data_IF_726273485210
#
_entry.id   IF_726273485210
#
_cell.length_a   1.000
_cell.length_b   1.000
_cell.length_c   1.000
_cell.angle_alpha   90.00
_cell.angle_beta   90.00
_cell.angle_gamma   90.00
#
_symmetry.space_group_name_H-M   'P 1'
#
loop_
_entity.id
_entity.type
_entity.pdbx_description
1 polymer ?
#
# COMPACT_ATOMS: atom_id res chain seq x y z
N UNK A 1 -16.58 -11.59 -47.17
CA UNK A 1 -15.00 -10.46 -46.27
C UNK A 1 -15.89 -10.50 -44.75
N UNK A 2 -15.43 -10.60 -43.66
CA UNK A 2 -15.67 -10.91 -42.58
C UNK A 2 -14.56 -9.76 -41.71
N UNK A 3 -14.99 -9.21 -40.76
CA UNK A 3 -14.18 -8.52 -39.58
C UNK A 3 -14.10 -8.65 -38.31
N UNK A 4 -12.82 -8.89 -37.90
CA UNK A 4 -12.56 -9.71 -36.58
C UNK A 4 -11.94 -8.51 -35.80
N UNK A 5 -12.92 -8.49 -35.10
CA UNK A 5 -12.58 -7.44 -33.63
C UNK A 5 -11.84 -7.98 -32.33
N UNK A 6 -11.00 -7.32 -32.26
CA UNK A 6 -10.90 -8.30 -30.68
C UNK A 6 -10.80 -6.95 -29.89
N UNK A 7 -11.61 -6.91 -28.89
CA UNK A 7 -11.67 -5.94 -27.53
C UNK A 7 -11.20 -6.43 -26.84
N UNK A 8 -10.31 -5.30 -26.31
CA UNK A 8 -9.59 -5.42 -24.89
C UNK A 8 -10.23 -5.28 -24.25
N UNK A 9 -10.71 -6.08 -22.93
CA UNK A 9 -11.41 -6.10 -21.97
C UNK A 9 -10.05 -5.65 -20.93
N UNK A 10 -10.82 -4.60 -20.24
CA UNK A 10 -9.84 -4.24 -18.78
C UNK A 10 -9.96 -5.30 -17.90
N UNK A 11 -8.89 -6.43 -17.28
CA UNK A 11 -8.85 -6.67 -16.20
C UNK A 11 -8.29 -6.42 -15.26
N UNK A 12 -9.03 -6.26 -13.77
CA UNK A 12 -8.58 -5.20 -12.62
C UNK A 12 -7.31 -5.93 -12.33
N UNK A 13 -6.34 -4.93 -11.62
CA UNK A 13 -5.53 -5.44 -10.73
C UNK A 13 -5.64 -6.59 -9.85
N UNK A 14 -4.78 -7.40 -9.80
CA UNK A 14 -4.63 -8.38 -8.28
C UNK A 14 -3.38 -8.20 -7.96
N UNK A 15 -3.78 -8.92 -6.25
CA UNK A 15 -2.87 -8.91 -5.60
C UNK A 15 -2.27 -9.92 -5.48
N UNK A 16 -1.01 -10.40 -5.91
CA UNK A 16 -0.21 -11.56 -6.49
C UNK A 16 0.63 -12.02 -5.33
N UNK A 17 1.07 -11.02 -4.38
CA UNK A 17 1.84 -11.44 -3.50
C UNK A 17 1.42 -10.55 -2.29
N UNK A 18 0.51 -10.87 -0.58
CA UNK A 18 0.69 -9.82 0.42
C UNK A 18 1.65 -9.27 0.81
N UNK A 19 1.38 -7.56 1.13
CA UNK A 19 2.26 -7.36 2.19
C UNK A 19 2.66 -8.26 3.77
N UNK A 20 3.97 -8.68 3.62
CA UNK A 20 4.07 -9.05 5.24
C UNK A 20 4.41 -7.42 5.85
N UNK A 21 3.87 -8.02 7.16
CA UNK A 21 3.88 -7.27 8.55
C UNK A 21 5.16 -6.43 8.94
N UNK A 22 4.76 -5.26 9.37
CA UNK A 22 6.04 -4.59 9.92
C UNK A 22 6.01 -3.69 10.92
N UNK A 23 7.09 -3.72 11.08
CA UNK A 23 7.20 -2.89 12.58
C UNK A 23 7.98 -1.95 12.43
N UNK A 24 8.04 -1.01 13.69
CA UNK A 24 8.85 0.37 13.93
C UNK A 24 9.25 0.26 15.52
N UNK A 25 10.20 1.24 16.11
CA UNK A 25 9.99 0.98 17.58
C UNK A 25 10.16 2.90 17.30
N UNK A 26 9.20 3.46 18.36
CA UNK A 26 9.03 4.85 18.49
C UNK A 26 10.51 5.50 18.63
N UNK A 27 10.26 6.50 17.86
CA UNK A 27 11.16 7.10 17.92
C UNK A 27 12.56 6.68 16.29
N UNK A 28 11.89 5.77 15.85
CA UNK A 28 13.05 5.15 14.97
C UNK A 28 12.73 5.47 13.48
N UNK A 29 13.19 5.00 12.47
CA UNK A 29 12.36 5.55 11.70
C UNK A 29 11.92 4.26 10.86
N UNK A 30 11.11 4.77 9.82
CA UNK A 30 10.33 3.55 9.28
C UNK A 30 10.30 3.88 7.74
N UNK A 31 10.98 3.09 6.96
CA UNK A 31 11.16 3.20 5.62
C UNK A 31 10.78 1.70 4.80
N UNK A 32 9.58 1.34 4.28
CA UNK A 32 8.94 0.50 3.68
C UNK A 32 8.68 0.63 2.54
N UNK A 33 8.89 -0.01 1.53
CA UNK A 33 8.73 0.20 -0.26
C UNK A 33 7.64 -1.35 -0.49
N UNK A 34 6.07 -0.92 -0.92
CA UNK A 34 5.31 -1.84 -1.04
C UNK A 34 6.41 -3.16 -2.56
N UNK A 35 6.92 -4.27 -2.40
CA UNK A 35 7.20 -4.64 -3.03
C UNK A 35 6.69 -4.91 -4.44
N UNK A 36 7.68 -4.50 -5.56
CA UNK A 36 7.31 -4.59 -7.10
C UNK A 36 6.33 -5.53 -7.27
N UNK A 37 6.35 -6.66 -7.26
CA UNK A 37 5.27 -7.82 -7.11
C UNK A 37 4.20 -8.06 -6.16
N UNK A 38 3.93 -7.00 -5.74
CA UNK A 38 2.48 -7.12 -4.70
C UNK A 38 1.18 -6.96 -5.51
N UNK A 39 1.38 -6.09 -6.35
CA UNK A 39 0.08 -5.86 -7.83
C UNK A 39 0.64 -5.95 -8.83
N UNK A 40 -0.09 -6.64 -9.62
CA UNK A 40 0.25 -7.08 -11.06
C UNK A 40 -1.14 -6.38 -11.63
N UNK A 41 -1.09 -6.02 -12.94
CA UNK A 41 -2.58 -5.89 -13.81
C UNK A 41 -2.34 -6.81 -14.84
N UNK A 42 -3.00 -7.25 -15.29
CA UNK A 42 -2.99 -8.85 -16.42
C UNK A 42 -3.18 -8.61 -17.74
N UNK A 43 -3.10 -6.86 -17.66
CA UNK A 43 -3.20 -6.03 -19.30
C UNK A 43 -2.04 -4.82 -19.19
N UNK A 44 -1.15 -5.34 -18.10
CA UNK A 44 0.30 -4.64 -18.51
C UNK A 44 0.16 -2.97 -18.43
N UNK A 45 -1.24 -2.80 -17.53
CA UNK A 45 -1.37 -1.21 -17.02
C UNK A 45 -0.31 -0.76 -16.04
N UNK A 46 -0.28 0.82 -15.74
CA UNK A 46 0.46 1.18 -14.85
C UNK A 46 -0.36 1.30 -14.04
N UNK A 47 -0.34 0.77 -12.67
CA UNK A 47 -0.96 1.27 -11.53
C UNK A 47 -0.63 2.55 -11.18
N UNK A 48 -1.34 2.94 -9.98
CA UNK A 48 -1.51 3.98 -8.80
C UNK A 48 -2.04 3.82 -8.02
N UNK A 49 -0.91 3.84 -6.90
CA UNK A 49 -1.03 2.99 -5.32
C UNK A 49 -1.67 4.11 -4.54
N UNK A 50 -2.13 4.38 -3.64
CA UNK A 50 -2.51 5.30 -2.77
C UNK A 50 -2.38 4.18 -1.44
N UNK A 51 -2.77 4.92 -0.12
CA UNK A 51 -2.72 4.23 0.62
C UNK A 51 -2.95 4.58 1.82
N UNK A 52 -4.12 4.35 2.97
CA UNK A 52 -5.21 4.87 4.10
C UNK A 52 -5.16 3.84 5.25
N UNK A 53 -5.60 3.89 6.06
CA UNK A 53 -5.84 2.98 7.00
C UNK A 53 -6.85 1.83 6.60
N UNK A 54 -6.74 0.87 7.24
CA UNK A 54 -8.31 0.04 6.84
C UNK A 54 -9.55 0.18 6.79
N UNK A 55 -9.94 1.37 7.80
CA UNK A 55 -11.15 1.96 7.33
C UNK A 55 -11.43 2.75 6.80
N UNK A 56 -10.56 3.46 5.74
CA UNK A 56 -10.77 4.36 4.90
C UNK A 56 -9.74 5.73 5.43
N UNK A 57 -9.86 5.91 6.54
CA UNK A 57 -9.01 7.02 7.15
C UNK A 57 -7.89 7.49 6.49
N UNK A 58 -7.28 8.71 6.89
CA UNK A 58 -6.05 9.51 5.98
C UNK A 58 -5.11 8.69 6.91
N UNK A 59 -3.99 8.36 7.08
CA UNK A 59 -2.61 7.66 7.61
C UNK A 59 -2.76 8.90 8.83
N UNK A 60 -2.05 7.92 9.95
CA UNK A 60 -1.42 9.49 10.87
C UNK A 60 -0.51 10.27 10.56
N UNK A 61 -0.56 11.22 11.15
CA UNK A 61 0.64 12.55 11.09
C UNK A 61 1.89 12.07 10.57
N UNK A 62 2.22 10.97 11.73
CA UNK A 62 3.75 10.77 11.65
C UNK A 62 3.92 9.80 10.21
N UNK A 63 3.17 9.41 9.61
CA UNK A 63 3.31 8.17 8.56
C UNK A 63 3.01 9.05 7.31
N UNK A 64 3.80 8.46 6.48
CA UNK A 64 3.88 9.29 5.32
C UNK A 64 3.65 8.32 3.97
N UNK A 65 3.57 8.48 2.89
CA UNK A 65 3.42 7.14 1.80
C UNK A 65 3.27 8.35 0.38
N UNK A 66 4.58 7.75 -0.28
CA UNK A 66 4.72 8.50 -1.74
C UNK A 66 4.34 7.41 -2.30
N UNK A 67 3.60 7.63 -3.48
CA UNK A 67 2.73 6.72 -4.73
C UNK A 67 3.34 6.36 -5.53
N UNK A 68 4.43 7.03 -5.80
CA UNK A 68 5.18 7.24 -7.19
C UNK A 68 6.38 6.27 -6.51
N UNK A 69 6.50 6.09 -5.46
CA UNK A 69 7.78 4.82 -5.27
C UNK A 69 6.84 3.84 -4.26
N UNK A 70 5.95 4.35 -3.79
CA UNK A 70 5.27 3.15 -3.20
C UNK A 70 6.09 2.88 -1.84
N UNK A 71 6.55 4.08 -1.39
CA UNK A 71 7.26 4.01 -0.28
C UNK A 71 6.44 4.58 1.11
N UNK A 72 6.72 3.87 2.45
CA UNK A 72 6.06 4.64 3.05
C UNK A 72 6.92 4.95 3.81
N UNK A 73 7.42 6.20 5.25
CA UNK A 73 8.49 6.48 5.65
C UNK A 73 7.57 7.28 7.10
N UNK A 74 8.36 7.54 7.92
CA UNK A 74 7.86 8.37 9.15
C UNK A 74 8.79 7.77 10.43
N UNK A 75 8.15 8.56 11.30
CA UNK A 75 8.59 8.50 12.79
C UNK A 75 7.89 8.50 13.70
N UNK A 76 7.35 7.40 14.13
CA UNK A 76 6.45 7.32 15.41
C UNK A 76 6.73 8.19 16.72
N UNK A 77 6.06 8.63 17.38
CA UNK A 77 6.48 9.31 18.91
C UNK A 77 5.82 8.34 20.13
N UNK A 78 6.15 8.39 21.28
CA UNK A 78 6.16 7.95 22.06
C UNK A 78 3.80 7.47 22.11
N UNK A 79 3.14 8.89 22.11
CA UNK A 79 1.86 8.21 21.63
C UNK A 79 1.28 7.91 20.42
N UNK A 80 2.52 7.02 19.58
CA UNK A 80 1.99 6.26 18.59
C UNK A 80 2.23 4.58 18.57
N UNK A 81 2.65 4.72 19.73
CA UNK A 81 2.37 3.41 20.11
C UNK A 81 1.45 2.26 19.78
N UNK A 82 1.43 1.10 19.51
CA UNK A 82 0.63 0.36 19.11
C UNK A 82 0.20 -0.28 17.86
N UNK A 83 -0.47 -0.86 17.69
CA UNK A 83 -0.86 -1.39 15.86
C UNK A 83 -2.08 -0.70 15.30
N UNK A 84 -1.05 -0.59 14.07
CA UNK A 84 -2.14 0.19 12.96
C UNK A 84 -2.57 -1.21 11.45
N UNK A 85 -3.34 -0.83 11.55
CA UNK A 85 -4.10 -2.37 9.74
C UNK A 85 -3.66 -0.78 8.68
N UNK A 86 -2.67 -1.11 7.45
CA UNK A 86 -2.58 -0.17 6.62
C UNK A 86 -3.20 -0.98 5.30
N UNK A 87 -4.53 0.02 4.51
CA UNK A 87 -4.32 -0.64 3.40
C UNK A 87 -4.06 0.26 2.35
N UNK A 88 -3.47 -0.36 1.30
CA UNK A 88 -2.66 0.01 0.26
C UNK A 88 -3.44 -0.14 -1.14
N UNK A 89 -3.95 0.53 -2.19
CA UNK A 89 -4.78 0.42 -3.29
C UNK A 89 -3.93 0.29 -4.31
N UNK A 90 -4.09 -0.28 -5.23
CA UNK A 90 -3.66 -0.31 -6.97
C UNK A 90 -4.84 -0.15 -7.61
N UNK A 91 -4.48 1.49 -8.71
CA UNK A 91 -5.69 1.53 -9.55
C UNK A 91 -5.23 1.40 -10.86
N UNK A 92 -5.75 1.04 -12.08
CA UNK A 92 -5.26 1.01 -13.15
C UNK A 92 -5.92 1.96 -13.54
N UNK A 93 -5.25 2.39 -15.02
CA UNK A 93 -6.27 3.47 -15.58
C UNK A 93 -7.21 3.70 -16.36
N UNK A 94 -7.73 2.23 -15.82
CA UNK A 94 -9.32 2.13 -16.32
C UNK A 94 -10.43 2.81 -15.25
N UNK A 95 -10.10 2.97 -13.90
CA UNK A 95 -10.66 3.20 -12.79
C UNK A 95 -10.61 1.69 -12.05
N UNK A 96 -10.69 0.53 -12.40
CA UNK A 96 -10.37 -0.50 -11.86
C UNK A 96 -9.48 -0.91 -10.54
N UNK A 97 -9.68 -1.13 -9.35
CA UNK A 97 -8.42 -0.98 -7.95
C UNK A 97 -8.87 -2.41 -7.33
N UNK A 98 -7.84 -2.68 -6.61
CA UNK A 98 -7.68 -3.81 -5.84
C UNK A 98 -6.85 -3.35 -4.51
N UNK A 99 -7.08 -3.40 -3.65
CA UNK A 99 -6.48 -3.37 -2.06
C UNK A 99 -6.18 -4.79 -1.50
N UNK A 100 -4.70 -4.76 -0.55
CA UNK A 100 -4.72 -5.42 0.48
C UNK A 100 -4.24 -4.68 1.59
N UNK A 101 -4.38 -4.85 2.55
CA UNK A 101 -3.47 -4.82 4.20
C UNK A 101 -2.79 -5.13 4.92
N UNK A 102 -2.02 -4.73 5.51
CA UNK A 102 -0.59 -5.06 6.24
C UNK A 102 -0.73 -4.48 7.40
N UNK A 103 -0.09 -5.52 8.73
CA UNK A 103 -0.04 -4.72 10.09
C UNK A 103 1.35 -4.06 10.26
N UNK A 104 0.81 -2.82 10.75
CA UNK A 104 2.21 -2.05 11.23
C UNK A 104 2.26 -2.10 12.46
N UNK A 105 3.04 -2.12 13.26
CA UNK A 105 3.25 -2.62 14.61
C UNK A 105 4.08 -1.12 15.02
N UNK A 106 4.01 -0.30 15.76
CA UNK A 106 5.06 0.34 16.81
C UNK A 106 5.17 0.25 18.05
N UNK A 107 6.09 -0.22 18.11
CA UNK A 107 6.68 -1.27 19.64
C UNK A 107 7.52 0.04 20.59
N UNK A 108 6.59 -0.25 21.76
CA UNK A 108 7.25 0.78 23.17
C UNK A 108 9.10 0.38 23.53
N UNK A 109 9.89 1.42 23.27
CA UNK A 109 11.03 1.51 23.65
C UNK A 109 10.79 2.51 24.89
N UNK A 110 11.59 1.94 26.17
CA UNK A 110 11.17 2.39 26.98
C UNK A 110 12.32 3.35 27.29
N UNK A 111 12.17 4.25 27.78
CA UNK A 111 12.78 5.98 27.74
C UNK A 111 12.81 5.99 29.61
N UNK A 112 14.09 5.70 29.75
CA UNK A 112 14.14 5.71 31.63
C UNK A 112 13.88 7.38 31.37
#
# INVERSE_FOLDING_TARGET
TFGLTVTNVNDAPVVATPIPAQSVAQDGSLSFTVPAGTFTDPDGDTLTLSATLADGTALPAWLSFNPATGTFSGTPANGDVGSLTIKVTATDGSNASVSTTFGLTVTNVNDA
#
